data_IF_024445271899
#
_entry.id   IF_024445271899
#
_cell.length_a   1.000
_cell.length_b   1.000
_cell.length_c   1.000
_cell.angle_alpha   90.00
_cell.angle_beta   90.00
_cell.angle_gamma   90.00
#
_symmetry.space_group_name_H-M   'P 1'
#
loop_
_entity.id
_entity.type
_entity.pdbx_description
1 polymer ?
#
# COMPACT_ATOMS: atom_id res chain seq x y z
N UNK A 1 -3.82 9.50 3.67
CA UNK A 1 -2.89 8.44 3.98
C UNK A 1 -1.68 9.42 3.58
N UNK A 2 -0.62 8.75 4.82
CA UNK A 2 0.59 9.40 4.42
C UNK A 2 1.69 8.97 3.37
N UNK A 3 2.55 9.96 3.35
CA UNK A 3 4.05 9.47 2.52
C UNK A 3 5.33 8.35 3.06
N UNK A 4 5.54 7.61 2.53
CA UNK A 4 6.37 6.74 2.95
C UNK A 4 7.37 6.37 2.15
N UNK A 5 8.50 6.89 1.83
CA UNK A 5 9.88 6.66 1.17
C UNK A 5 9.87 7.07 -0.42
N UNK A 6 8.68 7.97 -0.57
CA UNK A 6 8.23 8.26 -1.51
C UNK A 6 7.97 7.17 -2.94
N UNK A 7 8.08 6.29 -2.02
CA UNK A 7 7.00 4.94 -3.40
C UNK A 7 5.96 4.37 -2.62
N UNK A 8 5.28 4.71 -1.21
CA UNK A 8 4.06 4.36 -1.01
C UNK A 8 3.35 5.41 -0.08
N UNK A 9 1.83 5.52 -0.48
CA UNK A 9 0.60 6.11 0.08
C UNK A 9 0.51 4.72 1.19
N UNK A 10 0.50 4.91 2.67
CA UNK A 10 -0.37 3.84 3.79
C UNK A 10 -1.51 4.70 4.76
N UNK A 11 -1.90 4.09 5.45
CA UNK A 11 -2.90 4.43 6.28
C UNK A 11 -3.54 3.93 7.15
N UNK A 12 -3.75 3.65 8.56
CA UNK A 12 -3.78 3.09 9.24
C UNK A 12 -5.67 2.53 9.38
N UNK A 13 -6.04 1.33 8.98
CA UNK A 13 -7.11 0.56 9.40
C UNK A 13 -7.93 0.99 10.65
N UNK A 14 -8.98 1.19 10.88
CA UNK A 14 -9.90 1.04 12.18
C UNK A 14 -10.16 0.07 12.60
N UNK A 15 -9.61 -1.48 12.09
CA UNK A 15 -9.25 -2.64 12.81
C UNK A 15 -8.11 -3.60 11.69
N UNK A 16 -8.19 -4.37 12.31
CA UNK A 16 -7.14 -5.73 11.60
C UNK A 16 -8.08 -6.31 10.64
N UNK A 17 -7.32 -6.70 9.56
CA UNK A 17 -8.11 -7.68 8.18
C UNK A 17 -7.99 -9.09 9.20
N UNK A 18 -8.00 -9.95 8.61
CA UNK A 18 -8.31 -11.43 9.02
C UNK A 18 -7.13 -11.96 8.71
N UNK A 19 -6.67 -12.63 9.49
CA UNK A 19 -5.30 -13.47 9.73
C UNK A 19 -4.95 -14.34 8.41
N UNK A 20 -4.29 -14.13 7.79
CA UNK A 20 -3.74 -15.48 6.30
C UNK A 20 -2.60 -14.16 5.40
N UNK A 21 -3.01 -14.71 4.13
CA UNK A 21 -2.25 -14.64 2.87
C UNK A 21 -0.56 -14.66 3.00
N UNK A 22 0.01 -14.73 1.73
CA UNK A 22 1.18 -15.00 1.18
C UNK A 22 2.19 -13.48 1.76
N UNK A 23 2.99 -13.61 2.53
CA UNK A 23 3.82 -12.72 3.30
C UNK A 23 5.11 -12.82 1.80
N UNK A 24 5.16 -11.29 1.38
CA UNK A 24 6.05 -10.66 0.12
C UNK A 24 6.81 -9.87 1.02
N UNK A 25 7.72 -10.07 0.25
CA UNK A 25 9.49 -9.11 0.00
C UNK A 25 9.62 -7.95 -1.19
N UNK A 26 8.97 -8.21 -1.95
CA UNK A 26 8.78 -7.26 -3.40
C UNK A 26 7.33 -7.02 -3.47
N UNK A 27 7.35 -5.85 -4.43
CA UNK A 27 5.96 -5.28 -4.51
C UNK A 27 6.12 -4.61 -6.03
N UNK A 28 4.69 -4.52 -6.75
CA UNK A 28 4.95 -3.23 -8.02
C UNK A 28 4.61 -2.13 -7.74
N UNK A 29 4.72 -1.45 -8.92
CA UNK A 29 3.42 -0.50 -8.99
C UNK A 29 2.38 -0.78 -9.39
N UNK A 30 1.55 0.18 -8.37
CA UNK A 30 0.00 -0.46 -8.38
C UNK A 30 -0.52 -1.56 -7.18
N UNK A 31 0.76 -1.89 -6.73
CA UNK A 31 -0.19 -3.40 -5.62
C UNK A 31 -0.76 -2.70 -4.86
N UNK A 32 -1.71 -2.81 -3.57
CA UNK A 32 -2.66 -2.63 -2.59
C UNK A 32 -2.31 -3.73 -2.10
N UNK A 33 -1.57 -3.16 -0.86
CA UNK A 33 -1.02 -4.44 0.28
C UNK A 33 -1.33 -4.05 1.86
N UNK A 34 -1.14 -5.26 2.81
CA UNK A 34 -1.33 -5.24 3.90
C UNK A 34 -0.70 -5.17 5.14
N UNK A 35 -0.09 -4.39 6.07
CA UNK A 35 0.96 -4.22 7.23
C UNK A 35 0.15 -4.86 8.32
N UNK A 36 0.30 -6.04 8.13
CA UNK A 36 -0.13 -6.76 9.75
C UNK A 36 0.24 -5.83 10.99
N UNK A 37 1.88 -5.89 10.72
CA UNK A 37 2.35 -5.21 12.77
C UNK A 37 1.21 -3.49 13.09
N UNK A 38 1.07 -3.16 11.96
CA UNK A 38 0.58 -2.07 12.04
C UNK A 38 -0.60 -1.45 12.16
N UNK A 39 -1.63 -3.08 11.66
CA UNK A 39 -3.02 -2.56 10.50
C UNK A 39 -2.83 -1.54 9.40
N UNK A 40 -2.22 -1.67 8.79
CA UNK A 40 -1.76 -0.49 7.82
C UNK A 40 -2.39 -1.12 6.30
N UNK A 41 -2.82 -1.07 5.36
CA UNK A 41 -3.02 -0.30 4.37
C UNK A 41 -2.20 0.64 3.09
N UNK A 42 -1.55 -0.04 2.33
CA UNK A 42 -0.47 0.84 1.61
C UNK A 42 -0.46 0.42 0.01
N UNK A 43 -0.49 1.84 -0.94
CA UNK A 43 -0.90 1.78 -1.89
C UNK A 43 0.65 2.16 -2.74
N UNK A 44 1.15 1.19 -3.52
CA UNK A 44 2.75 1.42 -4.02
C UNK A 44 2.63 2.13 -5.47
N UNK A 45 3.44 3.22 -5.32
CA UNK A 45 3.07 4.36 -6.75
C UNK A 45 4.43 4.42 -7.65
N UNK A 46 5.53 4.05 -6.63
CA UNK A 46 6.84 4.05 -6.95
C UNK A 46 7.74 3.08 -6.87
N UNK A 47 9.17 3.31 -7.28
CA UNK A 47 9.63 2.31 -6.82
C UNK A 47 11.21 2.91 -6.39
N UNK A 48 11.79 2.52 -5.25
CA UNK A 48 12.88 2.89 -3.98
C UNK A 48 14.06 2.15 -4.51
N UNK A 49 13.78 1.20 -4.99
CA UNK A 49 15.08 0.03 -5.26
C UNK A 49 15.39 -1.03 -4.16
N UNK A 50 14.42 -0.58 -2.93
CA UNK A 50 14.64 -1.36 -1.58
C UNK A 50 13.21 -2.58 -1.82
N UNK A 51 13.74 -3.88 -0.88
CA UNK A 51 12.65 -5.05 -0.69
C UNK A 51 11.72 -4.40 0.94
N UNK A 52 11.06 -4.85 1.10
CA UNK A 52 10.07 -4.77 1.97
C UNK A 52 10.69 -6.12 3.39
N UNK A 53 11.16 -5.24 4.60
CA UNK A 53 11.75 -5.97 5.45
C UNK A 53 10.43 -6.90 6.21
N UNK A 54 11.39 -7.80 7.09
CA UNK A 54 10.46 -8.95 7.77
C UNK A 54 9.39 -7.89 8.56
N UNK A 55 8.07 -8.66 8.61
CA UNK A 55 7.56 -9.79 8.67
C UNK A 55 7.36 -9.51 7.12
N UNK A 56 7.26 -8.77 6.24
CA UNK A 56 6.79 -8.47 4.97
C UNK A 56 5.33 -8.32 4.67
N UNK A 57 4.68 -7.95 3.60
CA UNK A 57 3.42 -7.48 4.02
C UNK A 57 2.67 -8.81 2.64
N UNK A 58 0.95 -8.63 2.45
CA UNK A 58 0.18 -9.67 2.01
C UNK A 58 -0.25 -8.24 0.61
N UNK A 59 -0.13 -8.30 -0.29
CA UNK A 59 -0.46 -8.15 -1.50
C UNK A 59 -2.45 -8.58 -1.48
N UNK A 60 -2.86 -7.75 -1.83
CA UNK A 60 -4.17 -8.34 -1.70
C UNK A 60 -5.24 -7.31 -3.39
N UNK A 61 -4.36 -6.76 -3.82
CA UNK A 61 -4.73 -6.29 -4.95
C UNK A 61 -4.27 -5.14 -5.65
N UNK A 62 -4.33 -5.06 -6.91
CA UNK A 62 -3.88 -3.82 -8.24
C UNK A 62 -4.78 -3.03 -8.25
N UNK A 63 -3.91 -1.78 -8.54
CA UNK A 63 -4.38 -0.49 -8.93
C UNK A 63 -4.37 -0.78 -10.55
N UNK A 64 -5.32 -1.43 -11.29
CA UNK A 64 -5.06 -1.46 -13.17
C UNK A 64 -4.47 0.10 -13.50
N UNK A 65 -4.88 1.09 -13.51
CA UNK A 65 -4.34 2.27 -13.96
C UNK A 65 -4.38 3.57 -12.95
N UNK A 66 -3.27 4.22 -13.30
CA UNK A 66 -2.87 5.95 -12.42
C UNK A 66 -2.55 5.45 -11.13
N UNK A 67 -2.04 4.36 -10.94
CA UNK A 67 -1.27 4.59 -9.50
C UNK A 67 -0.10 5.82 -9.33
N UNK A 68 0.53 5.85 -10.66
CA UNK A 68 1.46 7.06 -10.80
C UNK A 68 0.53 8.45 -10.27
N UNK A 69 -0.69 8.68 -10.51
CA UNK A 69 -1.14 10.00 -10.01
C UNK A 69 -1.16 10.54 -8.56
N UNK A 70 -0.50 9.19 -7.78
CA UNK A 70 -0.21 9.99 -6.22
C UNK A 70 1.72 10.40 -6.19
N UNK A 71 2.21 10.32 -7.37
CA UNK A 71 3.63 10.96 -7.46
C UNK A 71 3.56 12.46 -7.41
N UNK A 72 2.12 12.91 -7.96
CA UNK A 72 1.98 14.48 -8.07
C UNK A 72 1.74 15.06 -6.40
N UNK A 73 1.76 14.55 -5.33
CA UNK A 73 1.59 14.70 -4.16
C UNK A 73 3.14 14.44 -3.44
N UNK A 74 3.72 15.21 -2.81
CA UNK A 74 4.43 15.18 -1.58
C UNK A 74 3.57 15.57 -0.40
N UNK A 75 3.87 14.22 0.39
CA UNK A 75 3.07 14.22 1.87
C UNK A 75 1.59 13.68 1.74
N UNK A 76 0.93 13.83 2.83
CA UNK A 76 -0.36 13.46 2.97
C UNK A 76 -1.19 13.72 1.76
N UNK A 77 -2.22 12.47 1.34
CA UNK A 77 -3.26 12.83 0.43
C UNK A 77 -4.88 12.29 1.63
N UNK A 78 -5.87 12.72 1.44
CA UNK A 78 -6.76 11.91 1.25
C UNK A 78 -7.65 11.03 0.43
N UNK A 79 -7.72 9.64 1.04
CA UNK A 79 -8.27 8.74 0.05
C UNK A 79 -9.61 7.90 0.86
N UNK A 80 -10.06 7.87 -0.33
CA UNK A 80 -11.45 7.30 0.02
C UNK A 80 -11.67 5.71 -0.91
N UNK A 81 -11.91 4.72 -0.41
CA UNK A 81 -11.93 3.20 -1.07
C UNK A 81 -13.54 2.73 -0.97
N UNK A 82 -14.25 3.01 -1.71
CA UNK A 82 -15.49 2.32 -2.00
C UNK A 82 -15.20 0.88 -3.32
N UNK A 83 -16.55 0.01 -2.98
CA UNK A 83 -17.10 -1.38 -3.68
C UNK A 83 -17.84 -0.55 -4.99
N UNK A 84 -17.30 -0.86 -6.05
CA UNK A 84 -17.91 -0.20 -7.20
C UNK A 84 -18.72 -1.01 -7.40
N UNK A 85 -20.10 -0.18 -8.10
CA UNK A 85 -21.57 -1.34 -8.51
C UNK A 85 -21.28 -1.89 -9.51
#
# INVERSE_FOLDING_TARGET
MDDLLTREKYGHLPRSLAAGGKRQFGYEIGNVAYWSPGPDITLFYAHDGQSIPDPGIVIFGHIDAGADAFKKYDGTVDVNIEAID
#
